data_IF_910606915897
#
_entry.id   IF_910606915897
#
_cell.length_a   1.000
_cell.length_b   1.000
_cell.length_c   1.000
_cell.angle_alpha   90.00
_cell.angle_beta   90.00
_cell.angle_gamma   90.00
#
_symmetry.space_group_name_H-M   'P 1'
#
loop_
_entity.id
_entity.type
_entity.pdbx_description
1 polymer ?
#
# COMPACT_ATOMS: atom_id res chain seq x y z
N UNK A 1 -27.79 7.67 -16.98
CA UNK A 1 -26.52 7.42 -17.84
C UNK A 1 -25.41 7.96 -17.08
N UNK A 2 -24.79 7.09 -15.94
CA UNK A 2 -23.71 7.24 -15.19
C UNK A 2 -22.31 7.06 -16.06
N UNK A 3 -21.78 7.81 -16.48
CA UNK A 3 -20.23 7.43 -16.93
C UNK A 3 -19.47 7.50 -16.24
N UNK A 4 -19.59 6.34 -15.27
CA UNK A 4 -18.17 6.07 -14.43
C UNK A 4 -16.82 6.54 -15.51
N UNK A 5 -16.48 6.94 -15.68
CA UNK A 5 -14.77 7.73 -15.78
C UNK A 5 -13.95 6.93 -15.07
N UNK A 6 -14.14 5.38 -15.54
CA UNK A 6 -12.10 4.95 -14.83
C UNK A 6 -11.11 5.79 -15.83
N UNK A 7 -10.62 6.39 -13.98
CA UNK A 7 -9.06 7.39 -14.31
C UNK A 7 -8.34 5.66 -15.37
N UNK A 8 -7.76 6.09 -16.41
CA UNK A 8 -7.13 5.38 -16.59
C UNK A 8 -5.91 5.10 -15.98
N UNK A 9 -5.29 3.51 -15.75
CA UNK A 9 -3.90 3.30 -15.23
C UNK A 9 -2.61 4.14 -15.71
N UNK A 10 -2.80 4.83 -16.98
CA UNK A 10 -1.77 5.69 -17.05
C UNK A 10 -1.90 7.05 -16.81
N UNK A 11 -2.98 7.71 -16.15
CA UNK A 11 -3.62 8.52 -15.51
C UNK A 11 -2.93 8.57 -14.24
N UNK A 12 -3.72 7.66 -13.58
CA UNK A 12 -3.27 7.29 -12.24
C UNK A 12 -1.46 7.40 -11.81
N UNK A 13 -0.77 6.71 -12.76
CA UNK A 13 0.84 6.53 -12.83
C UNK A 13 1.33 7.72 -13.11
N UNK A 14 0.37 8.75 -14.33
CA UNK A 14 1.60 10.17 -14.19
C UNK A 14 1.23 10.86 -13.03
N UNK A 15 -0.18 10.83 -11.90
CA UNK A 15 -0.43 11.89 -11.15
C UNK A 15 0.86 11.52 -9.66
N UNK A 16 0.85 9.56 -9.89
CA UNK A 16 1.59 9.21 -8.29
C UNK A 16 3.33 9.80 -8.81
N UNK A 17 3.93 9.57 -10.21
CA UNK A 17 4.64 9.78 -10.46
C UNK A 17 5.43 11.78 -10.16
N UNK A 18 4.48 12.49 -10.19
CA UNK A 18 4.36 13.98 -10.76
C UNK A 18 4.34 14.04 -8.85
N UNK A 19 3.59 13.86 -7.96
CA UNK A 19 3.93 14.18 -6.78
C UNK A 19 4.54 13.04 -5.72
N UNK A 20 5.35 12.62 -6.01
CA UNK A 20 6.26 11.53 -5.27
C UNK A 20 7.29 12.22 -3.95
N UNK A 21 7.72 13.73 -4.49
CA UNK A 21 8.54 13.84 -3.45
C UNK A 21 7.56 14.84 -2.54
N UNK A 22 6.18 15.55 -2.48
CA UNK A 22 5.18 15.74 -1.71
C UNK A 22 4.35 15.15 -1.22
N UNK A 23 3.94 14.10 -1.48
CA UNK A 23 3.26 13.22 -1.18
C UNK A 23 3.48 12.46 -0.08
N UNK A 24 4.21 12.33 0.85
CA UNK A 24 4.09 12.22 2.60
C UNK A 24 4.32 13.76 3.24
N UNK A 25 4.32 14.86 2.92
CA UNK A 25 4.05 16.10 3.22
C UNK A 25 2.75 16.20 3.39
N UNK A 26 1.88 16.16 1.45
CA UNK A 26 0.32 16.45 1.50
C UNK A 26 -0.12 15.50 2.36
N UNK A 27 0.53 14.03 2.53
CA UNK A 27 -0.71 13.43 3.24
C UNK A 27 -0.60 13.65 4.89
N UNK A 28 0.58 14.43 5.03
CA UNK A 28 0.74 14.85 6.61
C UNK A 28 -0.45 16.06 7.05
N UNK A 29 -0.35 16.82 6.27
CA UNK A 29 -1.05 17.57 5.88
C UNK A 29 -2.50 17.59 5.95
N UNK A 30 -3.08 16.63 5.02
CA UNK A 30 -4.22 16.48 4.68
C UNK A 30 -4.86 15.85 6.28
N UNK A 31 -4.43 14.72 6.64
CA UNK A 31 -4.56 13.47 7.70
C UNK A 31 -4.26 14.06 9.04
N UNK A 32 -3.85 15.40 9.61
CA UNK A 32 -3.28 16.00 10.68
C UNK A 32 -2.27 15.07 11.20
N UNK A 33 -1.90 14.38 10.51
CA UNK A 33 -1.24 13.31 10.73
C UNK A 33 -1.54 11.33 11.64
N UNK A 34 -2.86 11.57 11.86
CA UNK A 34 -3.95 10.10 11.32
C UNK A 34 -3.20 9.36 10.74
N UNK A 35 -3.06 9.52 9.73
CA UNK A 35 -2.54 8.13 8.75
C UNK A 35 -1.37 7.41 9.42
N UNK A 36 -0.10 8.27 9.68
CA UNK A 36 0.97 7.61 10.46
C UNK A 36 0.46 6.82 11.77
N UNK A 37 -0.17 6.89 12.46
CA UNK A 37 -0.88 6.22 13.37
C UNK A 37 -1.55 4.82 12.82
N UNK A 38 -2.26 4.85 11.82
CA UNK A 38 -3.19 3.61 10.85
C UNK A 38 -2.48 2.51 10.54
N UNK A 39 -0.87 3.73 9.68
CA UNK A 39 -0.06 2.87 8.91
C UNK A 39 0.86 1.92 10.23
N UNK A 40 1.02 2.54 11.42
CA UNK A 40 1.27 1.60 12.30
C UNK A 40 0.72 0.33 13.23
N UNK A 41 -0.81 0.78 13.16
CA UNK A 41 -2.01 -0.24 13.08
C UNK A 41 -1.76 -1.63 12.43
N UNK A 42 -1.50 -1.65 11.09
CA UNK A 42 -1.04 -2.24 10.50
C UNK A 42 -0.41 -3.55 11.00
N UNK A 43 0.96 -2.86 11.40
CA UNK A 43 2.41 -3.28 11.42
C UNK A 43 1.96 -4.60 13.10
N UNK A 44 1.06 -3.57 14.26
CA UNK A 44 1.21 -4.52 15.27
C UNK A 44 -0.14 -5.54 14.68
N UNK A 45 -1.17 -5.33 13.98
CA UNK A 45 -1.88 -6.85 13.44
C UNK A 45 -1.09 -7.88 13.11
N UNK A 46 -0.18 -7.45 12.15
CA UNK A 46 0.86 -7.79 11.36
C UNK A 46 1.46 -8.97 12.13
N UNK A 47 2.08 -8.21 13.58
CA UNK A 47 3.28 -8.99 14.39
C UNK A 47 2.56 -10.38 14.80
N UNK A 48 0.89 -9.84 15.27
CA UNK A 48 0.56 -11.24 16.05
C UNK A 48 0.47 -12.34 15.55
N UNK A 49 0.92 -12.33 14.14
CA UNK A 49 0.61 -14.08 13.00
C UNK A 49 2.28 -14.40 12.64
N UNK A 50 3.34 -13.85 13.30
CA UNK A 50 4.88 -13.67 13.30
C UNK A 50 5.44 -13.96 11.89
N UNK A 51 4.73 -13.20 10.93
CA UNK A 51 4.99 -13.49 9.61
C UNK A 51 6.37 -13.44 9.48
N UNK A 52 6.84 -14.16 8.26
CA UNK A 52 8.33 -14.36 7.03
C UNK A 52 8.29 -13.58 6.19
N UNK A 53 7.32 -13.71 5.56
CA UNK A 53 7.14 -12.98 4.15
C UNK A 53 5.76 -12.05 3.91
N UNK A 54 6.40 -10.81 3.84
CA UNK A 54 5.22 -9.90 3.52
C UNK A 54 5.25 -9.54 2.49
N UNK A 55 3.75 -8.70 1.79
CA UNK A 55 3.80 -8.18 0.58
C UNK A 55 3.16 -6.99 0.96
N UNK A 56 3.62 -5.75 0.46
CA UNK A 56 2.73 -4.14 0.71
C UNK A 56 3.00 -3.86 -0.49
N UNK A 57 1.43 -4.10 -1.32
CA UNK A 57 1.25 -3.85 -2.29
C UNK A 57 0.43 -2.06 -2.43
N UNK A 58 0.86 -1.07 -3.56
CA UNK A 58 0.50 0.23 -3.81
C UNK A 58 1.54 0.89 -2.14
N UNK A 59 2.69 0.11 -2.46
CA UNK A 59 3.45 0.74 -1.37
C UNK A 59 4.18 2.48 -1.28
N UNK A 60 3.89 2.76 -2.35
CA UNK A 60 4.45 4.28 -2.02
C UNK A 60 5.44 4.78 -2.35
N UNK A 61 5.49 5.92 -1.20
CA UNK A 61 6.95 5.88 -0.77
C UNK A 61 7.73 5.03 0.67
N UNK A 62 6.81 3.67 0.54
CA UNK A 62 7.54 2.69 1.51
C UNK A 62 6.82 2.96 3.20
N UNK A 63 6.18 3.23 3.13
CA UNK A 63 5.62 3.72 5.37
C UNK A 63 5.22 2.56 5.46
N UNK A 64 4.35 1.95 4.57
CA UNK A 64 3.76 1.13 5.85
C UNK A 64 5.09 -0.63 5.88
N UNK A 65 5.63 -0.39 4.53
CA UNK A 65 7.04 -1.36 4.36
C UNK A 65 7.67 -0.69 5.26
N UNK A 66 8.41 -0.03 5.51
CA UNK A 66 9.03 0.69 6.63
C UNK A 66 8.84 0.27 8.03
N UNK A 67 7.47 0.85 8.53
CA UNK A 67 6.62 0.00 9.68
C UNK A 67 6.66 -1.89 10.10
N UNK A 68 6.72 -2.30 8.83
CA UNK A 68 6.85 -4.05 8.69
C UNK A 68 7.78 -4.33 8.93
N UNK A 69 8.71 -3.34 8.53
CA UNK A 69 10.20 -4.39 8.57
C UNK A 69 10.95 -3.92 9.69
N UNK A 70 10.08 -3.96 11.02
CA UNK A 70 10.26 -4.04 12.54
C UNK A 70 9.74 -5.18 12.92
N UNK A 71 8.87 -6.07 12.28
CA UNK A 71 8.72 -7.36 12.72
C UNK A 71 10.30 -8.41 12.30
N UNK A 72 10.39 -8.81 13.35
CA UNK A 72 11.69 -9.98 13.64
C UNK A 72 12.08 -10.76 12.77
N UNK A 73 12.88 -11.05 11.73
CA UNK A 73 12.82 -12.41 10.84
C UNK A 73 12.31 -12.26 9.48
N UNK A 74 11.19 -11.02 8.98
CA UNK A 74 10.46 -10.91 8.75
C UNK A 74 11.41 -10.74 7.25
N UNK A 75 10.54 -10.85 5.44
CA UNK A 75 11.48 -9.92 4.70
C UNK A 75 10.06 -9.76 3.86
N UNK A 76 10.18 -8.26 3.74
CA UNK A 76 9.09 -7.53 2.86
C UNK A 76 9.71 -7.27 1.82
N UNK A 77 8.31 -7.55 0.33
CA UNK A 77 8.25 -7.18 -0.70
C UNK A 77 7.42 -5.97 -0.56
N UNK A 78 7.77 -4.86 -1.85
CA UNK A 78 6.79 -3.69 -1.74
C UNK A 78 6.72 -3.17 -3.04
N UNK A 79 5.72 -3.43 -3.59
CA UNK A 79 4.97 -2.94 -4.68
C UNK A 79 4.46 -1.69 -5.34
N UNK A 80 5.05 -1.30 -6.36
CA UNK A 80 3.89 -0.43 -7.12
C UNK A 80 4.19 0.29 -8.29
N UNK A 81 3.21 0.85 -9.04
CA UNK A 81 3.47 1.53 -10.50
C UNK A 81 4.04 2.78 -10.82
N UNK A 82 4.27 3.16 -10.01
CA UNK A 82 5.20 4.32 -9.81
C UNK A 82 6.91 4.17 -9.47
N UNK A 83 7.35 4.02 -10.30
CA UNK A 83 9.42 3.43 -9.96
C UNK A 83 9.44 5.14 -9.31
N UNK A 84 9.28 6.42 -9.42
CA UNK A 84 9.46 7.93 -8.75
C UNK A 84 8.96 7.36 -7.01
N UNK A 85 8.19 7.07 -6.72
CA UNK A 85 7.96 6.20 -5.53
C UNK A 85 8.36 5.31 -5.19
N UNK A 86 9.04 4.74 -5.51
CA UNK A 86 9.66 3.44 -5.12
C UNK A 86 10.93 4.02 -5.02
N UNK A 87 11.51 5.14 -5.98
CA UNK A 87 13.23 6.05 -5.76
C UNK A 87 12.83 6.43 -4.98
N UNK A 88 12.13 6.84 -4.17
CA UNK A 88 11.55 7.76 -2.92
C UNK A 88 11.94 6.72 -1.45
N UNK A 89 11.17 5.68 -2.03
CA UNK A 89 11.36 4.61 -0.71
C UNK A 89 12.37 3.81 -0.54
N UNK A 90 13.19 3.77 -1.83
CA UNK A 90 14.62 3.63 -1.60
C UNK A 90 15.81 4.15 -0.83
N UNK A 91 15.51 5.42 -0.96
CA UNK A 91 16.29 6.58 -0.05
C UNK A 91 16.02 6.65 1.21
N UNK A 92 14.66 6.32 1.44
CA UNK A 92 14.32 5.96 2.51
C UNK A 92 14.78 4.81 3.52
N UNK A 93 14.53 3.79 3.17
CA UNK A 93 15.22 2.80 4.03
C UNK A 93 16.81 2.62 3.96
N UNK A 94 17.50 2.82 2.50
CA UNK A 94 19.06 3.14 2.96
C UNK A 94 19.65 4.66 4.32
N UNK A 95 18.68 5.92 4.08
CA UNK A 95 18.83 6.74 5.09
C UNK A 95 18.75 5.46 6.88
N UNK A 96 17.90 4.97 6.53
CA UNK A 96 17.57 4.18 8.09
C UNK A 96 18.08 3.02 8.69
N UNK A 97 18.76 2.37 7.15
CA UNK A 97 19.62 1.46 7.37
C UNK A 97 18.84 -0.03 7.45
N UNK A 98 17.63 0.04 6.57
CA UNK A 98 16.90 -0.97 6.85
C UNK A 98 16.99 -1.75 5.83
N UNK A 99 17.67 -3.13 5.98
CA UNK A 99 18.00 -4.27 4.67
C UNK A 99 17.14 -5.20 4.64
N UNK A 100 16.09 -5.88 5.18
CA UNK A 100 14.82 -7.07 5.21
C UNK A 100 13.83 -6.37 3.87
N UNK A 101 13.75 -5.01 3.05
CA UNK A 101 12.61 -4.45 2.43
C UNK A 101 13.44 -4.70 0.85
N UNK A 102 12.93 -4.57 -0.03
CA UNK A 102 12.71 -5.18 -1.54
C UNK A 102 12.10 -4.26 -2.00
N UNK A 103 12.36 -3.58 -2.97
CA UNK A 103 11.05 -2.88 -3.49
C UNK A 103 10.79 -3.11 -5.48
N UNK A 104 9.79 -3.75 -6.21
CA UNK A 104 9.57 -3.71 -7.11
C UNK A 104 8.60 -3.08 -8.18
N UNK A 105 8.98 -2.37 -9.25
CA UNK A 105 7.69 -2.22 -10.03
C UNK A 105 6.77 -3.41 -10.52
N UNK A 106 5.36 -2.60 -10.32
CA UNK A 106 4.59 -3.95 -10.49
C UNK A 106 3.03 -3.64 -10.40
N UNK A 107 2.14 -3.98 -11.15
CA UNK A 107 1.00 -4.07 -10.99
C UNK A 107 0.33 -4.69 -10.23
N UNK A 108 -0.85 -4.09 -9.21
CA UNK A 108 -1.51 -5.55 -8.35
C UNK A 108 -2.28 -6.03 -9.31
N UNK A 109 -2.61 -5.48 -10.51
CA UNK A 109 -3.68 -6.92 -11.62
C UNK A 109 -2.71 -8.11 -11.90
N UNK A 110 -1.20 -8.08 -11.83
CA UNK A 110 -0.14 -8.88 -12.39
C UNK A 110 0.94 -9.04 -11.93
N UNK A 111 0.74 -9.59 -10.44
CA UNK A 111 1.55 -9.55 -9.07
C UNK A 111 2.30 -11.39 -9.74
N UNK A 112 4.24 -10.59 -9.96
CA UNK A 112 5.40 -11.39 -10.19
C UNK A 112 5.84 -12.62 -9.19
N UNK A 113 4.53 -13.21 -8.48
CA UNK A 113 4.83 -13.71 -7.48
C UNK A 113 4.54 -15.14 -7.62
N UNK A 114 5.03 -16.25 -7.15
CA UNK A 114 4.47 -17.30 -6.88
C UNK A 114 3.01 -17.60 -5.91
N UNK A 115 2.34 -18.37 -6.26
CA UNK A 115 1.07 -18.61 -5.42
C UNK A 115 1.57 -19.30 -4.01
N UNK A 116 0.42 -18.77 -3.04
CA UNK A 116 0.83 -19.67 -1.72
C UNK A 116 2.09 -18.91 -1.29
N UNK A 117 2.71 -17.27 -1.34
CA UNK A 117 4.06 -17.08 -0.78
C UNK A 117 4.47 -16.19 0.17
N UNK A 118 2.93 -15.25 0.48
CA UNK A 118 3.13 -14.51 1.63
C UNK A 118 2.42 -14.99 2.64
N UNK A 119 3.03 -14.47 4.00
CA UNK A 119 1.74 -14.61 5.16
C UNK A 119 1.11 -13.56 5.29
N UNK A 120 1.60 -12.63 4.81
CA UNK A 120 0.95 -11.00 5.02
C UNK A 120 0.51 -10.29 3.80
N UNK A 121 -0.24 -10.03 3.28
CA UNK A 121 -0.48 -8.60 2.39
C UNK A 121 -1.04 -7.22 3.35
N UNK A 122 -0.41 -6.52 2.95
CA UNK A 122 -1.06 -5.30 3.28
C UNK A 122 -1.08 -4.02 2.15
N UNK A 123 -2.27 -3.82 2.06
CA UNK A 123 -2.70 -2.47 1.08
C UNK A 123 -3.26 -1.20 1.69
N UNK A 124 -2.26 -0.19 1.67
CA UNK A 124 -2.83 1.47 2.16
C UNK A 124 -3.15 1.81 1.40
N UNK A 125 -4.65 2.73 1.25
CA UNK A 125 -4.74 3.58 0.37
C UNK A 125 -4.79 3.46 -1.07
N UNK A 126 -4.35 1.76 -1.65
CA UNK A 126 -4.06 2.06 -2.74
C UNK A 126 -5.33 0.96 -3.67
N UNK A 127 -5.79 0.24 -3.13
CA UNK A 127 -7.32 -0.68 -3.47
C UNK A 127 -8.44 0.82 -4.62
N UNK A 128 -8.31 1.88 -4.32
CA UNK A 128 -9.39 2.91 -4.79
C UNK A 128 -8.63 2.90 -6.06
N UNK A 129 -7.36 2.90 -6.50
CA UNK A 129 -6.64 3.47 -7.73
C UNK A 129 -6.08 1.94 -8.30
N UNK A 130 -7.12 0.81 -8.38
CA UNK A 130 -6.39 -0.26 -9.08
C UNK A 130 -7.41 0.09 -10.31
N UNK A 131 -7.16 -0.24 -10.94
CA UNK A 131 -7.61 -0.26 -12.64
C UNK A 131 -8.87 -1.39 -12.80
N UNK A 132 -8.66 -2.62 -11.93
CA UNK A 132 -9.76 -3.72 -12.21
C UNK A 132 -9.29 -4.26 -10.34
N UNK A 133 -10.43 -3.65 -9.75
CA UNK A 133 -10.53 -3.82 -8.48
C UNK A 133 -10.36 -5.97 -8.04
N UNK A 134 -11.26 -6.54 -8.80
CA UNK A 134 -11.41 -8.14 -8.63
C UNK A 134 -10.21 -8.73 -9.36
N UNK A 135 -9.84 -8.12 -10.57
CA UNK A 135 -8.16 -8.95 -10.66
C UNK A 135 -7.50 -8.02 -9.66
N UNK A 136 -7.21 -7.28 -9.00
CA UNK A 136 -5.67 -7.30 -7.94
C UNK A 136 -6.31 -7.98 -6.99
N UNK A 137 -7.24 -7.86 -6.43
CA UNK A 137 -7.86 -9.02 -5.44
C UNK A 137 -7.39 -10.31 -5.67
N UNK A 138 -8.13 -11.00 -6.97
CA UNK A 138 -7.53 -12.36 -7.16
C UNK A 138 -5.84 -12.32 -7.03
N UNK A 139 -5.37 -11.59 -7.72
CA UNK A 139 -3.95 -11.60 -7.36
C UNK A 139 -3.33 -11.39 -5.88
N UNK A 140 -3.88 -10.93 -5.38
CA UNK A 140 -4.01 -10.65 -4.06
C UNK A 140 -3.74 -11.85 -3.41
N UNK A 141 -5.22 -12.74 -3.65
CA UNK A 141 -5.65 -13.72 -2.97
C UNK A 141 -4.67 -14.55 -3.32
N UNK A 142 -4.39 -15.17 -4.84
CA UNK A 142 -3.47 -16.04 -5.19
C UNK A 142 -1.84 -16.24 -4.60
N UNK A 143 -1.64 -15.34 -4.51
CA UNK A 143 -0.18 -14.93 -3.70
C UNK A 143 -0.13 -15.37 -2.33
N UNK A 144 -1.25 -15.04 -1.60
CA UNK A 144 -1.66 -15.12 0.02
C UNK A 144 -1.18 -16.67 0.23
N UNK A 145 -0.96 -17.18 1.07
CA UNK A 145 -0.50 -18.31 2.14
C UNK A 145 -2.32 -18.36 2.29
N UNK A 146 -2.37 -20.37 2.72
CA UNK A 146 -4.05 -20.21 3.06
C UNK A 146 -4.46 -19.49 4.28
N UNK A 147 -3.95 -19.62 5.30
CA UNK A 147 -3.78 -19.05 6.49
C UNK A 147 -3.31 -17.56 6.46
N UNK A 148 -2.95 -17.06 5.35
CA UNK A 148 -2.14 -15.80 5.55
C UNK A 148 -3.26 -14.88 5.64
N UNK A 149 -2.86 -13.78 5.99
CA UNK A 149 -3.98 -12.54 5.93
C UNK A 149 -3.78 -11.38 5.10
N UNK A 150 -4.74 -10.84 4.88
CA UNK A 150 -5.02 -9.25 3.78
C UNK A 150 -5.35 -8.05 4.89
N UNK A 151 -4.45 -7.37 5.00
CA UNK A 151 -5.04 -6.30 5.79
C UNK A 151 -4.84 -4.59 4.47
N UNK A 152 -5.99 -4.46 4.47
CA UNK A 152 -6.70 -3.34 3.86
C UNK A 152 -6.86 -2.12 4.74
N UNK A 153 -6.01 -1.25 4.59
CA UNK A 153 -6.41 0.49 5.40
C UNK A 153 -6.89 1.33 4.39
N UNK A 154 -7.92 1.79 3.99
CA UNK A 154 -8.96 2.30 3.32
C UNK A 154 -9.59 3.64 4.06
N UNK A 155 -9.68 4.73 3.33
CA UNK A 155 -10.72 5.91 3.75
C UNK A 155 -12.17 5.30 3.07
N UNK A 156 -13.24 5.89 4.08
CA UNK A 156 -14.78 5.47 3.49
C UNK A 156 -15.45 6.94 3.65
N UNK A 157 -15.98 7.54 3.18
CA UNK A 157 -17.41 8.40 3.16
C UNK A 157 -17.91 8.31 4.45
N UNK A 158 -17.80 8.87 5.87
CA UNK A 158 -18.90 9.06 6.89
C UNK A 158 -20.06 8.75 6.68
N UNK A 159 -20.76 8.05 7.47
CA UNK A 159 -22.37 7.65 7.20
C UNK A 159 -22.79 8.96 8.57
N UNK A 160 -21.62 9.72 9.13
CA UNK A 160 -22.67 10.74 9.71
C UNK A 160 -22.93 11.93 8.94
N UNK A 161 -24.44 12.11 8.74
CA UNK A 161 -24.79 13.21 7.50
C UNK A 161 -23.75 14.73 8.13
N UNK A 162 -23.50 14.90 9.24
CA UNK A 162 -22.83 16.13 9.33
C UNK A 162 -20.97 16.13 9.33
N UNK A 163 -20.71 15.12 9.69
CA UNK A 163 -19.45 15.14 8.77
C UNK A 163 -19.36 14.79 7.33
N UNK A 164 -20.00 13.95 6.94
CA UNK A 164 -20.51 13.78 5.32
C UNK A 164 -20.12 15.01 4.75
N UNK A 165 -21.43 15.87 5.47
CA UNK A 165 -21.62 17.35 4.66
C UNK A 165 -19.71 18.29 4.36
N UNK A 166 -18.89 18.01 5.76
CA UNK A 166 -17.62 18.53 5.61
C UNK A 166 -16.80 18.02 4.22
N UNK A 167 -17.29 16.63 4.01
CA UNK A 167 -16.27 16.04 2.83
C UNK A 167 -17.18 16.16 1.43
N UNK A 168 -17.89 16.68 1.19
CA UNK A 168 -18.04 17.53 -0.30
C UNK A 168 -18.10 18.77 -0.40
#
# INVERSE_FOLDING_TARGET
MNKNKSIDFVQIKNIFESISNEYDFMNDLMTLRNHSKWKKEIAEIAIASSPKRILDIATGTGDIAINLSKINGSKIEGVDISDNMLKVARKKIKELKINNINFKTCEAENLVFEDNHFDIISIGYGVRNFSNLEKGLNESYRVLKKDGKLIILETSIPENPIIKFLYT
#
